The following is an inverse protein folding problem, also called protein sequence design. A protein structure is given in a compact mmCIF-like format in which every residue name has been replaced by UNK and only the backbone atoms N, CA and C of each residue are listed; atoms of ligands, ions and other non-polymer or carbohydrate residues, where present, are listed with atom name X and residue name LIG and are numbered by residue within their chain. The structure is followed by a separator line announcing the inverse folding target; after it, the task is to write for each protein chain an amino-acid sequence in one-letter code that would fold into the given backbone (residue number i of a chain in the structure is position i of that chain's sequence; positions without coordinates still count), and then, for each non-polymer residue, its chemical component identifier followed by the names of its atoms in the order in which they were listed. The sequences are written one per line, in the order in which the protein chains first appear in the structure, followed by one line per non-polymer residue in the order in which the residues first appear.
data_IF_372239301526
#
_entry.id   IF_372239301526
#
_cell.length_a   1.000
_cell.length_b   1.000
_cell.length_c   1.000
_cell.angle_alpha   90.00
_cell.angle_beta   90.00
_cell.angle_gamma   90.00
#
_symmetry.space_group_name_H-M   'P 1'
#
loop_
_entity.id
_entity.type
_entity.pdbx_description
1 polymer ?
#
# COMPACT_ATOMS: atom_id res chain seq x y z
N UNK A 1 8.40 10.26 13.68
CA UNK A 1 7.95 9.72 12.69
C UNK A 1 7.66 10.58 11.41
N UNK A 2 7.31 11.22 10.62
CA UNK A 2 7.21 12.02 9.86
C UNK A 2 5.99 11.51 9.13
N UNK A 3 4.54 11.49 9.45
CA UNK A 3 3.72 10.86 8.20
C UNK A 3 3.77 11.28 7.23
N UNK A 4 4.73 11.04 6.12
CA UNK A 4 5.03 11.40 4.92
C UNK A 4 3.20 10.88 4.21
N UNK A 5 2.44 11.41 3.74
CA UNK A 5 1.47 11.14 3.46
C UNK A 5 2.07 10.17 1.94
N UNK A 6 1.63 8.70 2.25
CA UNK A 6 1.78 8.04 0.83
C UNK A 6 0.93 8.24 0.19
N UNK A 7 1.56 8.94 -0.84
CA UNK A 7 1.08 9.11 -2.19
C UNK A 7 0.22 7.40 -2.91
N UNK A 8 -1.15 7.34 -2.95
CA UNK A 8 -2.25 6.81 -3.26
C UNK A 8 -1.04 6.38 -4.73
N UNK A 9 -0.68 6.70 -5.37
CA UNK A 9 0.33 6.61 -6.62
C UNK A 9 1.30 5.22 -6.53
N UNK A 10 2.00 5.98 -5.18
CA UNK A 10 2.99 5.03 -4.85
C UNK A 10 2.36 3.35 -3.78
N UNK A 11 1.27 3.38 -3.45
CA UNK A 11 0.17 2.23 -3.39
C UNK A 11 -0.11 1.68 -4.47
N UNK A 12 -0.48 2.02 -5.55
CA UNK A 12 -1.04 1.19 -6.85
C UNK A 12 0.12 1.11 -7.52
N UNK A 13 1.20 1.76 -7.45
CA UNK A 13 2.70 1.03 -8.32
C UNK A 13 3.52 -0.07 -7.36
N UNK A 14 3.17 -0.02 -6.03
CA UNK A 14 3.78 -1.19 -4.99
C UNK A 14 2.72 -2.65 -5.49
N UNK A 15 1.52 -2.06 -5.58
CA UNK A 15 0.36 -3.21 -5.86
C UNK A 15 0.74 -3.82 -7.52
N UNK A 16 1.00 -3.13 -8.38
CA UNK A 16 0.64 -3.45 -9.81
C UNK A 16 2.44 -4.11 -9.83
N UNK A 17 3.75 -3.32 -9.44
CA UNK A 17 5.18 -4.75 -9.52
C UNK A 17 4.70 -5.83 -9.07
N UNK A 18 3.91 -6.07 -7.87
CA UNK A 18 3.30 -7.23 -7.52
C UNK A 18 2.34 -8.23 -8.02
N UNK A 19 1.09 -7.27 -8.90
CA UNK A 19 0.81 -8.13 -9.55
C UNK A 19 1.62 -8.80 -10.99
N UNK A 20 2.71 -7.60 -11.44
CA UNK A 20 3.59 -8.56 -12.18
C UNK A 20 4.24 -9.38 -11.82
N UNK A 21 4.48 -10.01 -10.61
CA UNK A 21 5.02 -11.15 -9.97
C UNK A 21 6.45 -10.70 -9.73
N UNK A 22 6.28 -9.45 -9.50
CA UNK A 22 7.93 -8.84 -8.60
C UNK A 22 7.85 -9.46 -7.05
N UNK A 23 8.76 -9.68 -6.28
CA UNK A 23 9.02 -9.84 -5.13
C UNK A 23 8.92 -9.15 -4.02
N UNK A 24 8.07 -9.41 -3.33
CA UNK A 24 7.92 -8.42 -1.81
C UNK A 24 9.09 -7.45 -1.32
N UNK A 25 10.13 -8.56 -1.02
CA UNK A 25 11.02 -7.69 -1.30
C UNK A 25 12.26 -6.93 -2.37
N UNK A 26 11.92 -7.10 -3.69
CA UNK A 26 12.61 -5.79 -4.87
C UNK A 26 11.36 -5.52 -4.57
N UNK A 27 10.39 -4.63 -4.22
CA UNK A 27 9.26 -3.78 -4.46
C UNK A 27 9.17 -3.14 -3.08
N UNK A 28 10.14 -3.41 -2.05
CA UNK A 28 10.53 -3.10 -1.12
C UNK A 28 11.61 -1.86 -0.68
N UNK A 29 12.84 -2.87 -1.39
CA UNK A 29 14.08 -1.77 -2.02
C UNK A 29 13.44 -0.60 -3.20
N UNK A 30 12.84 -0.78 -4.34
CA UNK A 30 12.59 -0.54 -5.03
C UNK A 30 11.72 1.33 -4.74
N UNK A 31 10.66 0.80 -4.08
CA UNK A 31 9.98 1.94 -3.06
C UNK A 31 10.32 2.52 -1.82
N UNK A 32 11.77 1.98 -1.37
CA UNK A 32 12.49 2.43 0.19
C UNK A 32 11.00 2.45 1.14
N UNK A 33 10.27 1.18 1.13
CA UNK A 33 8.74 0.75 2.25
C UNK A 33 9.67 -0.55 2.70
N UNK A 34 8.62 -0.52 3.85
CA UNK A 34 8.51 -2.02 4.62
C UNK A 34 7.64 -2.87 3.68
N UNK A 35 8.30 -3.91 3.86
CA UNK A 35 7.30 -5.34 3.52
C UNK A 35 6.09 -5.52 4.35
N UNK A 36 5.74 -4.95 5.52
CA UNK A 36 4.79 -4.65 6.28
C UNK A 36 3.83 -3.34 5.60
N UNK A 37 4.17 -2.18 5.17
CA UNK A 37 3.52 -1.43 4.61
C UNK A 37 2.81 -2.06 3.51
N UNK A 38 3.43 -3.11 2.44
CA UNK A 38 3.06 -3.46 1.24
C UNK A 38 2.15 -4.65 1.44
N UNK A 39 2.93 -5.23 2.79
CA UNK A 39 1.30 -6.59 3.01
C UNK A 39 0.01 -6.13 3.34
N UNK A 40 -0.11 -5.03 3.96
CA UNK A 40 -1.10 -4.23 4.66
C UNK A 40 -2.00 -3.30 3.47
N UNK A 41 -0.97 -2.77 2.30
CA UNK A 41 -1.85 -2.82 1.00
C UNK A 41 -2.12 -3.73 0.63
N UNK A 42 -1.74 -4.99 0.22
CA UNK A 42 -2.03 -6.28 -0.53
C UNK A 42 -3.47 -7.17 -0.20
N UNK A 43 -3.33 -7.19 1.52
CA UNK A 43 -4.31 -7.45 1.85
C UNK A 43 -6.04 -6.45 1.69
N UNK A 44 -5.36 -4.87 2.10
CA UNK A 44 -6.77 -3.97 1.60
C UNK A 44 -7.33 -4.20 0.77
N UNK A 45 -6.25 -4.38 -0.75
CA UNK A 45 -6.89 -4.44 -2.32
C UNK A 45 -7.57 -5.77 -2.24
N UNK A 46 -6.90 -6.54 -1.46
CA UNK A 46 -7.61 -8.23 -1.63
C UNK A 46 -9.04 -7.86 -1.21
N UNK A 47 -9.39 -7.61 -0.09
CA UNK A 47 -10.19 -7.51 0.91
C UNK A 47 -11.49 -6.31 -0.50
N UNK A 48 -10.81 -5.07 -0.91
CA UNK A 48 -11.91 -4.05 -1.03
C UNK A 48 -11.71 -3.75 -2.74
N UNK A 49 -10.83 -4.68 -3.41
CA UNK A 49 -10.46 -4.27 -4.50
C UNK A 49 -10.22 -2.79 -4.81
N UNK A 50 -9.98 -1.86 -4.12
CA UNK A 50 -9.31 -0.33 -3.77
C UNK A 50 -8.15 -0.16 -3.13
N UNK A 51 -7.59 0.53 -4.06
CA UNK A 51 -6.16 1.12 -3.23
C UNK A 51 -6.43 2.02 -2.41
N UNK A 52 -7.27 3.28 -2.78
CA UNK A 52 -7.95 3.52 -1.68
C UNK A 52 -8.61 3.18 -0.91
N UNK A 53 -8.05 2.93 0.54
CA UNK A 53 -9.14 3.02 1.76
C UNK A 53 -9.83 4.32 1.90
N UNK A 54 -10.69 4.25 1.77
CA UNK A 54 -11.67 5.72 1.82
C UNK A 54 -11.26 5.81 3.51
N UNK A 55 -10.63 7.04 3.66
CA UNK A 55 -9.97 7.47 4.74
C UNK A 55 -11.62 7.27 5.80
N UNK A 56 -11.57 6.06 7.01
CA UNK A 56 -12.81 5.79 7.25
C UNK A 56 -12.24 7.22 8.04
N UNK A 57 -13.05 8.06 8.27
CA UNK A 57 -13.26 9.07 8.95
C UNK A 57 -13.82 8.19 10.55
N UNK A 58 -13.17 8.27 10.99
CA UNK A 58 -13.23 7.81 12.52
C UNK A 58 -13.94 8.63 13.22
N UNK A 59 -14.94 9.24 12.87
CA UNK A 59 -16.12 10.31 13.56
C UNK A 59 -16.66 8.86 14.75
N UNK A 60 -16.03 9.07 15.88
CA UNK A 60 -16.52 8.63 16.96
C UNK A 60 -17.52 9.47 17.15
N UNK A 61 -18.59 9.78 18.35
CA UNK A 61 -19.77 10.54 18.04
C UNK A 61 -19.52 12.37 19.15
#
# INVERSE_FOLDING_TARGET
MVYRKISTDMKQCALELLEMGWEMEEVTEALGMSSRSIDHWADIYKEHRRVDLPSVLHGRP
#
